data_IF_769393725574
#
_entry.id   IF_769393725574
#
_cell.length_a   1.000
_cell.length_b   1.000
_cell.length_c   1.000
_cell.angle_alpha   90.00
_cell.angle_beta   90.00
_cell.angle_gamma   90.00
#
_symmetry.space_group_name_H-M   'P 1'
#
loop_
_entity.id
_entity.type
_entity.pdbx_description
1 polymer ?
#
# COMPACT_ATOMS: atom_id res chain seq x y z
N UNK A 1 13.50 16.48 8.04
CA UNK A 1 12.37 16.69 7.87
C UNK A 1 11.12 15.67 7.33
N UNK A 2 10.28 15.39 7.37
CA UNK A 2 10.27 14.24 6.54
C UNK A 2 8.20 15.34 5.96
N UNK A 3 8.16 14.77 4.84
CA UNK A 3 7.01 15.59 3.85
C UNK A 3 5.41 15.01 4.64
N UNK A 4 4.42 15.93 5.29
CA UNK A 4 3.61 15.59 5.81
C UNK A 4 2.37 15.30 4.35
N UNK A 5 2.00 13.67 5.10
CA UNK A 5 0.84 13.23 3.19
C UNK A 5 0.89 15.09 2.80
N UNK A 6 -0.26 16.15 3.15
CA UNK A 6 -1.00 16.98 2.77
C UNK A 6 -0.14 17.20 1.61
N UNK A 7 1.19 18.00 1.99
CA UNK A 7 2.59 18.81 1.39
C UNK A 7 2.88 18.02 0.62
N UNK A 8 2.74 16.61 0.84
CA UNK A 8 3.15 15.18 -0.43
C UNK A 8 2.10 15.48 -1.51
N UNK A 9 1.00 15.06 -1.16
CA UNK A 9 0.15 15.49 -2.45
C UNK A 9 -0.02 16.58 -3.44
N UNK A 10 0.37 17.74 -2.59
CA UNK A 10 0.70 18.97 -3.31
C UNK A 10 1.90 19.51 -4.26
N UNK A 11 2.80 18.72 -3.81
CA UNK A 11 3.97 18.53 -4.58
C UNK A 11 4.61 17.01 -5.46
N UNK A 12 3.56 16.63 -5.04
CA UNK A 12 3.68 15.29 -5.94
C UNK A 12 4.34 15.36 -7.26
N UNK A 13 5.17 14.47 -7.66
CA UNK A 13 5.89 14.66 -8.71
C UNK A 13 4.93 13.42 -9.22
N UNK A 14 5.69 12.87 -10.98
CA UNK A 14 4.61 12.19 -12.17
C UNK A 14 5.55 10.67 -11.59
N UNK A 15 4.38 9.73 -11.38
CA UNK A 15 4.91 8.02 -11.44
C UNK A 15 5.85 7.92 -12.35
N UNK A 16 6.17 6.80 -11.36
CA UNK A 16 7.56 6.47 -12.64
C UNK A 16 7.19 6.11 -13.76
N UNK A 17 8.31 5.70 -15.13
CA UNK A 17 8.15 5.71 -16.14
C UNK A 17 7.91 3.80 -16.34
N UNK A 18 8.33 3.25 -15.37
CA UNK A 18 8.71 1.87 -15.82
C UNK A 18 7.96 1.05 -14.69
N UNK A 19 7.33 -0.02 -14.33
CA UNK A 19 7.59 -0.83 -13.20
C UNK A 19 8.44 -1.19 -12.58
N UNK A 20 8.58 -1.31 -11.39
CA UNK A 20 9.92 -1.74 -10.90
C UNK A 20 9.79 -3.44 -10.76
N UNK A 21 10.62 -4.45 -10.06
CA UNK A 21 10.39 -5.78 -9.42
C UNK A 21 10.07 -5.88 -8.70
N UNK A 22 10.07 -5.24 -7.76
CA UNK A 22 9.77 -5.03 -5.95
C UNK A 22 8.91 -3.66 -6.18
N UNK A 23 7.92 -3.54 -4.96
CA UNK A 23 7.33 -2.22 -4.00
C UNK A 23 7.56 -2.80 -2.53
N UNK A 24 7.55 -1.61 -2.15
CA UNK A 24 7.94 -1.75 -0.72
C UNK A 24 6.22 -0.83 0.01
N UNK A 25 6.19 -1.23 1.02
CA UNK A 25 5.08 -0.61 1.83
C UNK A 25 5.37 -0.92 3.14
N UNK A 26 4.59 0.23 4.11
CA UNK A 26 5.01 0.36 5.25
C UNK A 26 3.74 0.05 6.55
N UNK A 27 3.66 -1.01 7.01
CA UNK A 27 2.85 -1.57 7.63
C UNK A 27 2.97 -0.34 9.40
N UNK A 28 1.66 0.12 9.13
CA UNK A 28 0.82 1.23 10.30
C UNK A 28 1.14 0.71 11.70
N UNK A 29 0.78 -0.53 11.98
CA UNK A 29 0.80 -0.71 13.10
C UNK A 29 2.28 -0.92 14.02
N UNK A 30 3.33 -1.15 12.94
CA UNK A 30 4.62 -1.54 13.10
C UNK A 30 5.29 -0.26 13.16
N UNK A 31 4.66 0.59 12.76
CA UNK A 31 5.32 2.01 12.25
C UNK A 31 5.45 3.37 13.15
N UNK A 32 6.51 4.02 13.56
CA UNK A 32 6.51 4.95 14.92
C UNK A 32 6.61 6.48 14.50
N UNK A 33 6.74 6.74 12.82
CA UNK A 33 6.82 7.77 12.18
C UNK A 33 8.12 8.22 12.86
N UNK A 34 9.40 7.40 13.02
CA UNK A 34 10.78 8.11 13.09
C UNK A 34 11.62 8.26 11.87
N UNK A 35 10.81 8.51 11.01
CA UNK A 35 11.54 9.14 9.36
C UNK A 35 13.18 8.69 8.91
N UNK A 36 13.36 7.56 9.64
CA UNK A 36 14.66 6.72 9.01
C UNK A 36 14.52 6.51 7.61
N UNK A 37 13.39 6.02 7.06
CA UNK A 37 13.39 5.40 5.45
C UNK A 37 13.05 6.76 5.01
N UNK A 38 12.38 7.57 4.97
CA UNK A 38 12.25 8.74 4.47
C UNK A 38 12.73 9.64 4.22
N UNK A 39 14.12 9.76 5.23
CA UNK A 39 15.68 10.19 4.64
C UNK A 39 16.77 9.64 3.74
N UNK A 40 16.10 8.68 3.88
CA UNK A 40 17.28 7.54 2.54
C UNK A 40 16.78 7.63 1.03
N UNK A 41 15.14 7.75 0.84
CA UNK A 41 14.24 7.05 -0.18
C UNK A 41 14.71 8.15 -1.29
N UNK A 42 15.62 7.79 -2.16
CA UNK A 42 16.00 8.22 -3.15
C UNK A 42 15.10 9.55 -4.17
N UNK A 43 14.36 8.99 -4.08
CA UNK A 43 12.47 9.39 -4.90
C UNK A 43 11.95 10.15 -4.13
N UNK A 44 11.95 10.24 -2.46
CA UNK A 44 10.96 11.43 -1.86
C UNK A 44 9.48 10.69 -2.14
N UNK A 45 9.45 9.78 -2.16
CA UNK A 45 8.14 8.74 -2.49
C UNK A 45 7.24 7.99 -1.03
N UNK A 46 8.18 8.61 0.20
CA UNK A 46 7.46 8.53 1.44
C UNK A 46 6.98 9.49 2.41
N UNK A 47 5.69 9.95 2.58
CA UNK A 47 4.95 10.90 3.35
C UNK A 47 4.24 10.27 4.92
N UNK A 48 4.26 11.28 5.87
CA UNK A 48 3.61 11.09 6.83
C UNK A 48 2.49 11.06 7.04
N UNK A 49 1.26 10.33 7.34
CA UNK A 49 -0.07 10.28 7.75
C UNK A 49 0.45 10.80 9.21
N UNK A 50 0.17 11.81 9.30
CA UNK A 50 -0.47 12.28 10.59
C UNK A 50 -1.48 12.62 11.48
N UNK A 51 -1.73 11.36 12.70
CA UNK A 51 -2.15 11.43 13.77
C UNK A 51 -2.31 12.53 15.02
N UNK A 52 -3.70 13.35 15.69
CA UNK A 52 -3.78 13.88 16.41
C UNK A 52 -3.21 13.03 17.78
N UNK A 53 -2.80 11.55 17.62
CA UNK A 53 -2.46 10.71 19.05
C UNK A 53 -0.80 10.83 18.64
N UNK A 54 -0.26 10.86 19.47
CA UNK A 54 1.30 11.05 19.20
C UNK A 54 2.25 9.95 18.74
N UNK A 55 1.64 8.64 19.11
CA UNK A 55 2.03 7.21 18.80
C UNK A 55 1.66 6.70 17.88
N UNK A 56 0.29 7.19 17.06
CA UNK A 56 -0.05 6.83 15.69
C UNK A 56 -0.22 7.11 14.55
N UNK A 57 0.70 8.09 14.50
CA UNK A 57 1.66 9.01 13.11
C UNK A 57 2.12 7.71 13.00
N UNK A 58 2.30 7.65 10.89
CA UNK A 58 2.99 6.36 10.57
C UNK A 58 3.31 7.05 8.95
N UNK A 59 4.19 6.33 8.47
CA UNK A 59 4.70 6.54 6.99
C UNK A 59 3.99 5.70 6.12
N UNK A 60 3.65 6.53 4.76
CA UNK A 60 3.31 5.36 3.76
C UNK A 60 3.90 5.59 2.79
N UNK A 61 3.95 5.23 1.88
CA UNK A 61 5.02 4.65 0.55
C UNK A 61 4.04 4.72 -0.31
N UNK A 62 4.38 6.13 -1.53
CA UNK A 62 3.64 5.83 -2.96
C UNK A 62 3.97 4.99 -3.79
N UNK A 63 3.36 3.68 -3.76
CA UNK A 63 3.95 2.54 -4.37
C UNK A 63 3.87 3.00 -6.16
N UNK A 64 3.20 4.08 -6.49
CA UNK A 64 3.69 4.11 -7.93
C UNK A 64 4.73 4.98 -8.35
N UNK A 65 5.06 5.74 -7.57
CA UNK A 65 6.82 6.46 -7.37
C UNK A 65 8.00 5.61 -6.73
N UNK A 66 7.41 4.33 -5.77
CA UNK A 66 8.33 3.46 -5.52
C UNK A 66 9.34 2.71 -6.32
N UNK A 67 10.31 2.97 -6.63
CA UNK A 67 11.36 2.29 -7.44
C UNK A 67 12.01 0.83 -7.07
N UNK A 68 11.22 0.53 -6.11
CA UNK A 68 12.03 -0.90 -5.34
C UNK A 68 13.37 -1.18 -4.80
N UNK A 69 14.17 -0.04 -4.80
CA UNK A 69 15.75 0.22 -3.97
C UNK A 69 15.54 -0.39 -3.31
N UNK A 70 14.97 -0.78 -2.05
CA UNK A 70 15.47 -1.49 -0.93
C UNK A 70 16.13 -0.63 0.11
N UNK A 71 16.44 0.57 0.14
CA UNK A 71 17.12 1.76 0.51
C UNK A 71 17.01 2.10 2.30
N UNK A 72 15.66 2.01 1.68
CA UNK A 72 14.34 2.35 3.22
C UNK A 72 14.75 0.96 4.09
N UNK A 73 14.73 -0.33 3.58
CA UNK A 73 14.89 -1.29 4.31
C UNK A 73 16.15 -1.47 5.11
N UNK A 74 17.18 -1.54 3.89
CA UNK A 74 18.22 -2.11 4.55
C UNK A 74 19.79 -0.91 3.90
N UNK A 75 20.45 -0.70 4.69
CA UNK A 75 21.84 0.09 4.23
C UNK A 75 22.90 -0.97 3.35
N UNK A 76 22.83 -0.82 2.13
CA UNK A 76 23.33 -1.96 1.26
C UNK A 76 25.32 -1.92 1.73
N UNK A 77 25.77 -1.22 1.99
CA UNK A 77 26.90 -0.21 2.15
C UNK A 77 27.38 -0.43 3.46
N UNK A 78 27.14 -0.73 4.65
CA UNK A 78 27.45 -0.47 5.71
C UNK A 78 27.13 -2.27 6.28
N UNK A 79 25.98 -3.47 5.71
CA UNK A 79 25.94 -4.66 6.16
C UNK A 79 27.35 -5.11 5.77
N UNK A 80 27.28 -6.71 6.51
CA UNK A 80 28.07 -7.32 6.57
C UNK A 80 27.63 -8.59 6.23
N UNK A 81 28.63 -10.11 6.07
CA UNK A 81 28.02 -11.35 6.19
C UNK A 81 27.70 -11.75 7.40
N UNK A 82 28.37 -10.88 8.74
CA UNK A 82 27.59 -11.56 10.10
C UNK A 82 26.71 -10.44 10.85
N UNK A 83 25.97 -9.19 10.08
CA UNK A 83 24.89 -8.68 10.55
C UNK A 83 24.55 -7.65 9.14
N UNK A 84 23.07 -7.47 9.27
CA UNK A 84 22.11 -6.49 8.74
C UNK A 84 22.00 -5.07 8.73
N UNK A 85 22.74 -4.14 8.74
CA UNK A 85 22.13 -2.93 9.48
C UNK A 85 20.59 -2.52 8.30
N UNK A 86 19.60 -2.91 9.33
CA UNK A 86 18.66 -2.35 8.73
C UNK A 86 18.13 -0.47 8.86
N UNK A 87 17.73 0.06 7.83
CA UNK A 87 17.39 1.65 7.97
C UNK A 87 15.93 1.33 8.96
N UNK A 88 15.11 0.66 8.47
CA UNK A 88 13.55 0.74 9.35
C UNK A 88 13.98 0.40 11.09
N UNK A 89 14.14 0.36 12.16
CA UNK A 89 14.54 -0.10 13.64
C UNK A 89 13.45 -1.25 13.80
N UNK A 90 12.29 -0.82 13.26
CA UNK A 90 11.16 -1.44 13.60
C UNK A 90 10.71 -2.74 13.10
N UNK A 91 11.28 -2.96 11.82
CA UNK A 91 10.97 -3.64 10.73
C UNK A 91 9.53 -3.30 9.84
N UNK A 92 9.00 -2.22 9.67
CA UNK A 92 8.07 -2.14 9.80
C UNK A 92 7.44 -1.93 8.14
N UNK A 93 8.57 -2.43 6.89
CA UNK A 93 8.72 -2.04 5.94
C UNK A 93 8.23 -4.04 4.88
N UNK A 94 7.04 -4.06 4.59
CA UNK A 94 6.93 -5.18 3.64
C UNK A 94 7.52 -4.68 1.89
N UNK A 95 8.35 -5.45 1.56
CA UNK A 95 8.87 -6.03 0.42
C UNK A 95 8.26 -6.53 -0.41
N UNK A 96 7.69 -6.43 -1.18
CA UNK A 96 6.76 -7.46 -2.70
C UNK A 96 7.29 -7.36 -3.86
N UNK A 97 7.16 -8.53 -4.12
CA UNK A 97 6.92 -8.62 -5.46
C UNK A 97 5.79 -8.09 -6.25
N UNK A 98 6.71 -7.06 -7.25
CA UNK A 98 5.35 -6.22 -7.99
C UNK A 98 4.37 -6.57 -8.89
N UNK A 99 3.01 -7.00 -8.57
CA UNK A 99 2.25 -7.82 -8.92
C UNK A 99 1.73 -7.39 -10.97
N UNK A 100 2.23 -5.92 -10.87
CA UNK A 100 2.51 -5.17 -12.53
C UNK A 100 3.46 -5.46 -13.29
N UNK A 101 4.49 -6.25 -12.51
CA UNK A 101 6.02 -6.40 -13.19
C UNK A 101 5.57 -8.40 -13.66
N UNK A 102 5.13 -8.89 -12.29
CA UNK A 102 5.19 -10.39 -12.61
C UNK A 102 3.92 -10.61 -11.98
N UNK A 103 2.56 -10.98 -12.88
CA UNK A 103 1.25 -11.10 -12.36
C UNK A 103 1.25 -12.77 -11.82
N UNK A 104 0.69 -12.92 -11.08
CA UNK A 104 0.58 -14.60 -10.63
C UNK A 104 -0.41 -14.73 -12.13
N UNK A 105 -0.46 -15.91 -12.06
CA UNK A 105 -1.69 -17.20 -13.02
C UNK A 105 -2.92 -16.75 -12.90
N UNK A 106 -3.55 -16.62 -11.69
CA UNK A 106 -4.79 -16.36 -10.86
C UNK A 106 -4.49 -15.30 -9.52
N UNK A 107 -5.42 -13.97 -9.79
CA UNK A 107 -4.91 -13.46 -8.55
C UNK A 107 -5.15 -14.01 -7.45
N UNK A 108 -5.18 -13.31 -6.19
CA UNK A 108 -5.35 -13.83 -4.99
C UNK A 108 -6.91 -13.27 -4.39
N UNK A 109 -7.40 -12.27 -5.16
CA UNK A 109 -8.56 -11.39 -4.95
C UNK A 109 -9.84 -12.15 -5.76
N UNK A 110 -9.28 -12.94 -6.64
CA UNK A 110 -10.01 -13.58 -7.96
C UNK A 110 -11.23 -14.65 -7.07
N UNK A 111 -10.64 -15.89 -6.43
CA UNK A 111 -11.74 -16.23 -5.71
C UNK A 111 -12.99 -15.62 -5.08
N UNK A 112 -12.76 -14.34 -4.19
CA UNK A 112 -13.40 -13.62 -3.59
C UNK A 112 -14.68 -12.93 -4.55
N UNK A 113 -14.36 -12.31 -5.60
CA UNK A 113 -14.63 -11.70 -6.45
C UNK A 113 -15.95 -12.13 -7.16
N UNK A 114 -17.12 -11.36 -6.74
CA UNK A 114 -18.79 -12.23 -7.18
C UNK A 114 -19.44 -10.77 -8.61
N UNK A 115 -18.64 -9.83 -8.65
CA UNK A 115 -19.18 -8.91 -9.55
C UNK A 115 -19.07 -8.70 -11.36
N UNK A 116 -19.85 -8.47 -11.32
CA UNK A 116 -19.84 -8.43 -13.41
C UNK A 116 -18.91 -7.64 -13.97
N UNK A 117 -17.73 -7.16 -13.39
CA UNK A 117 -16.70 -6.06 -14.27
C UNK A 117 -16.14 -6.81 -14.94
N UNK A 118 -15.75 -7.03 -16.29
CA UNK A 118 -15.25 -8.05 -17.24
C UNK A 118 -13.54 -7.73 -16.88
N UNK A 119 -12.78 -6.64 -17.44
CA UNK A 119 -11.87 -6.39 -17.45
C UNK A 119 -11.10 -5.23 -16.14
N UNK A 120 -11.05 -6.61 -15.06
CA UNK A 120 -10.54 -6.39 -13.76
C UNK A 120 -8.94 -5.91 -14.00
N UNK A 121 -8.76 -4.95 -13.49
CA UNK A 121 -6.91 -4.63 -13.09
C UNK A 121 -6.50 -5.28 -11.39
N UNK A 122 -6.31 -6.64 -11.98
CA UNK A 122 -6.35 -7.65 -10.63
C UNK A 122 -4.65 -7.03 -10.24
N UNK A 123 -3.90 -6.85 -10.91
CA UNK A 123 -2.41 -6.11 -10.05
C UNK A 123 -2.55 -5.19 -9.34
N UNK A 124 -3.47 -4.25 -9.45
CA UNK A 124 -3.66 -2.71 -9.36
C UNK A 124 -4.25 -3.43 -8.10
N UNK A 125 -5.51 -4.12 -8.38
CA UNK A 125 -6.20 -4.11 -7.18
C UNK A 125 -5.27 -5.17 -5.55
N UNK A 126 -4.71 -6.10 -6.02
CA UNK A 126 -3.80 -6.89 -5.27
C UNK A 126 -3.00 -5.78 -4.78
N UNK A 127 -1.98 -4.79 -5.41
CA UNK A 127 -0.63 -3.46 -5.02
C UNK A 127 -1.78 -2.74 -3.82
N UNK A 128 -2.76 -2.39 -3.56
CA UNK A 128 -3.75 -1.67 -3.24
C UNK A 128 -4.67 -2.33 -2.30
N UNK A 129 -4.87 -2.83 -2.15
CA UNK A 129 -5.47 -3.88 -1.13
C UNK A 129 -4.60 -4.72 -0.36
N UNK A 130 -3.25 -4.77 -0.58
CA UNK A 130 -1.99 -4.97 0.05
C UNK A 130 -1.76 -4.08 1.25
N UNK A 131 -2.38 -2.65 0.78
CA UNK A 131 -2.10 -1.47 1.49
C UNK A 131 -3.15 -1.58 2.49
N UNK A 132 -4.54 -1.89 2.10
CA UNK A 132 -5.69 -1.86 3.31
C UNK A 132 -5.47 -2.73 4.07
N UNK A 133 -4.87 -3.79 4.00
CA UNK A 133 -4.55 -4.52 4.71
C UNK A 133 -3.64 -4.34 5.73
N UNK A 134 -2.94 -3.93 5.81
CA UNK A 134 -1.64 -3.70 6.58
C UNK A 134 -1.81 -2.06 7.15
N UNK A 135 -2.92 -0.92 6.13
CA UNK A 135 -2.61 0.27 6.96
C UNK A 135 -4.54 0.54 7.38
N UNK A 136 -5.33 -0.23 6.72
CA UNK A 136 -6.97 -0.22 6.88
C UNK A 136 -7.18 1.09 5.84
N UNK A 137 -6.02 1.69 5.01
CA UNK A 137 -6.68 2.79 4.16
C UNK A 137 -5.66 3.21 3.15
N UNK A 138 -5.81 4.11 2.21
CA UNK A 138 -5.17 4.71 1.37
C UNK A 138 -5.49 5.68 0.67
N UNK A 139 -4.50 6.73 0.68
CA UNK A 139 -5.06 8.10 0.08
C UNK A 139 -4.13 7.78 -1.37
N UNK A 140 -5.12 8.54 -2.25
CA UNK A 140 -5.11 8.33 -3.66
C UNK A 140 -5.00 10.21 -4.06
N UNK A 141 -4.08 10.41 -5.00
CA UNK A 141 -3.97 11.93 -5.50
C UNK A 141 -5.46 12.40 -6.16
N UNK A 142 -6.37 13.11 -5.83
CA UNK A 142 -7.44 13.59 -6.29
C UNK A 142 -7.83 13.75 -8.24
N UNK A 143 -6.62 13.82 -8.44
CA UNK A 143 -6.42 14.04 -10.05
C UNK A 143 -6.50 12.98 -10.60
N UNK A 144 -6.26 11.53 -9.84
CA UNK A 144 -5.91 10.26 -10.79
C UNK A 144 -7.21 9.49 -11.04
N UNK A 145 -7.73 9.44 -12.00
CA UNK A 145 -9.29 9.38 -12.15
C UNK A 145 -8.84 7.44 -12.60
N UNK A 146 -7.65 7.07 -12.50
CA UNK A 146 -7.64 5.65 -13.23
C UNK A 146 -7.67 4.68 -11.97
N UNK A 147 -6.45 5.37 -10.83
CA UNK A 147 -6.85 4.70 -9.40
C UNK A 147 -8.18 4.54 -8.97
N UNK A 148 -9.48 5.92 -9.05
CA UNK A 148 -10.27 6.17 -8.53
C UNK A 148 -11.31 4.74 -9.34
N UNK A 149 -10.63 4.41 -10.51
CA UNK A 149 -11.62 3.33 -11.02
C UNK A 149 -11.49 2.34 -10.47
N UNK A 150 -10.10 1.99 -10.37
CA UNK A 150 -9.69 0.86 -9.42
C UNK A 150 -10.49 0.75 -7.93
N UNK A 151 -10.56 1.57 -7.61
CA UNK A 151 -11.23 1.53 -6.07
C UNK A 151 -12.65 2.04 -5.99
N UNK A 152 -13.34 2.15 -7.03
CA UNK A 152 -14.70 1.90 -7.44
C UNK A 152 -15.19 0.67 -7.65
N UNK A 153 -14.30 -0.75 -7.99
CA UNK A 153 -14.57 -1.76 -7.90
C UNK A 153 -14.42 -2.32 -6.33
N UNK A 154 -13.09 -2.04 -5.81
CA UNK A 154 -13.25 -2.37 -4.39
C UNK A 154 -14.52 -1.63 -3.05
N UNK A 155 -15.35 -0.57 -3.80
CA UNK A 155 -17.10 -0.24 -3.37
C UNK A 155 -17.87 -0.97 -3.88
N UNK A 156 -17.82 -1.77 -5.05
CA UNK A 156 -19.21 -2.51 -5.38
C UNK A 156 -19.32 -3.56 -4.53
N UNK A 157 -20.34 -3.94 -3.59
CA UNK A 157 -20.87 -5.27 -2.86
C UNK A 157 -21.02 -6.24 -3.27
N UNK A 158 -19.73 -7.11 -3.79
CA UNK A 158 -19.34 -8.05 -4.87
C UNK A 158 -18.10 -9.03 -4.19
N UNK A 159 -18.05 -8.64 -3.16
CA UNK A 159 -16.74 -9.40 -2.93
C UNK A 159 -17.10 -10.64 -1.47
N UNK A 160 -16.69 -11.60 -1.91
CA UNK A 160 -17.17 -12.70 -1.20
C UNK A 160 -16.84 -12.10 0.09
N UNK A 161 -17.32 -12.34 1.16
CA UNK A 161 -17.38 -12.62 2.81
C UNK A 161 -18.01 -14.46 3.38
N UNK A 162 -18.83 -14.85 3.02
CA UNK A 162 -19.50 -16.03 2.78
C UNK A 162 -20.11 -16.83 1.93
N UNK A 163 -20.75 -17.75 1.99
CA UNK A 163 -21.29 -18.54 0.86
C UNK A 163 -22.76 -17.33 0.52
N UNK A 164 -23.62 -16.91 1.87
CA UNK A 164 -24.44 -16.29 1.38
C UNK A 164 -24.26 -15.02 1.62
N UNK A 165 -22.94 -14.15 1.91
CA UNK A 165 -22.79 -12.99 1.67
C UNK A 165 -21.76 -12.43 1.09
N UNK A 166 -21.62 -11.38 0.48
CA UNK A 166 -20.81 -9.86 -0.23
C UNK A 166 -21.05 -9.03 0.67
N UNK A 167 -19.51 -8.32 0.88
CA UNK A 167 -19.75 -7.10 1.57
C UNK A 167 -18.66 -6.30 0.07
N UNK A 168 -18.34 -5.27 1.11
CA UNK A 168 -17.67 -4.18 0.14
C UNK A 168 -15.88 -3.89 0.72
N UNK A 169 -15.10 -3.84 -0.24
CA UNK A 169 -13.38 -4.28 0.18
C UNK A 169 -13.35 -2.63 1.13
N UNK A 170 -13.55 -1.49 0.07
CA UNK A 170 -14.07 -0.25 0.18
C UNK A 170 -15.13 0.52 0.49
N UNK A 171 -15.15 1.12 2.08
CA UNK A 171 -16.31 2.55 2.25
C UNK A 171 -17.05 3.12 1.25
N UNK A 172 -18.07 2.51 0.72
CA UNK A 172 -19.15 3.99 -0.20
C UNK A 172 -18.80 5.51 -0.18
N UNK A 173 -18.37 5.70 0.88
CA UNK A 173 -18.39 7.22 0.55
C UNK A 173 -17.02 7.76 1.16
N UNK A 174 -16.22 7.71 0.48
CA UNK A 174 -14.39 8.22 1.02
C UNK A 174 -14.20 9.74 0.91
N UNK A 175 -13.21 9.99 1.90
CA UNK A 175 -12.95 11.74 2.36
C UNK A 175 -12.09 12.48 1.13
N UNK A 176 -12.71 12.78 0.84
CA UNK A 176 -13.05 13.82 -0.34
C UNK A 176 -11.93 15.06 -0.26
N UNK A 177 -10.66 15.70 -0.54
CA UNK A 177 -10.35 17.00 -0.47
C UNK A 177 -9.86 17.50 -1.95
N UNK A 178 -9.10 18.59 -2.06
CA UNK A 178 -8.94 19.00 -3.50
C UNK A 178 -7.58 18.46 -3.50
N UNK A 179 -6.44 17.69 -2.80
CA UNK A 179 -5.53 17.32 -3.30
C UNK A 179 -5.51 15.88 -3.17
N UNK A 180 -6.20 15.02 -2.38
CA UNK A 180 -6.46 13.93 -2.34
C UNK A 180 -7.85 13.19 -2.10
N UNK A 181 -7.90 11.78 -2.06
CA UNK A 181 -8.81 11.02 -1.68
C UNK A 181 -8.73 10.13 -0.59
N UNK A 182 -9.08 9.96 0.16
CA UNK A 182 -8.58 9.20 1.46
C UNK A 182 -9.93 7.80 1.50
N UNK A 183 -9.34 6.50 0.76
CA UNK A 183 -10.64 5.43 1.05
C UNK A 183 -9.84 4.39 2.26
N UNK A 184 -10.97 4.00 2.76
CA UNK A 184 -10.67 3.24 3.69
C UNK A 184 -11.39 1.78 3.98
N UNK A 185 -10.85 0.58 3.69
CA UNK A 185 -11.40 -0.84 4.62
C UNK A 185 -12.16 -0.78 5.42
N UNK A 186 -13.71 -1.59 5.39
CA UNK A 186 -14.71 -1.87 6.18
C UNK A 186 -13.96 -2.78 7.23
N UNK A 187 -14.66 -3.09 8.36
CA UNK A 187 -14.61 -3.87 9.25
C UNK A 187 -14.56 -5.10 8.74
N UNK A 188 -15.25 -5.58 7.91
CA UNK A 188 -15.44 -7.36 7.33
C UNK A 188 -14.62 -7.38 6.10
N UNK A 189 -14.01 -6.33 5.65
CA UNK A 189 -12.87 -6.26 4.34
C UNK A 189 -11.63 -6.10 5.43
N UNK A 190 -11.30 -5.80 6.21
CA UNK A 190 -10.16 -6.33 7.55
C UNK A 190 -10.03 -7.63 7.42
N UNK A 191 -11.15 -8.28 8.01
CA UNK A 191 -11.03 -9.67 8.65
C UNK A 191 -10.73 -10.47 7.06
N UNK A 192 -11.66 -10.20 6.09
CA UNK A 192 -11.19 -11.08 4.79
C UNK A 192 -10.13 -11.09 4.04
N UNK A 193 -8.84 -9.33 4.06
CA UNK A 193 -8.27 -9.64 3.70
C UNK A 193 -7.30 -9.94 4.38
N UNK A 194 -7.35 -10.19 5.37
CA UNK A 194 -6.49 -10.73 6.67
C UNK A 194 -6.45 -12.18 6.40
N UNK A 195 -7.56 -13.02 5.36
CA UNK A 195 -7.65 -14.29 5.24
C UNK A 195 -6.52 -14.63 3.73
N UNK A 196 -6.78 -13.63 2.99
CA UNK A 196 -6.58 -13.45 1.47
C UNK A 196 -5.04 -13.26 1.22
N UNK A 197 -4.87 -11.96 2.43
CA UNK A 197 -3.02 -11.65 2.47
C UNK A 197 -2.35 -12.26 3.47
N UNK A 198 -2.59 -13.37 4.14
CA UNK A 198 -2.29 -14.52 5.28
C UNK A 198 -1.20 -15.59 4.18
N UNK A 199 -0.07 -15.69 4.60
CA UNK A 199 1.01 -16.08 3.98
C UNK A 199 1.72 -15.33 2.45
N UNK A 200 0.50 -14.03 2.05
CA UNK A 200 1.11 -13.30 0.65
C UNK A 200 2.67 -13.49 0.46
N UNK A 201 2.97 -13.86 -0.97
CA UNK A 201 4.52 -13.51 -1.19
C UNK A 201 5.32 -12.46 -0.88
N UNK A 202 5.89 -12.34 0.21
CA UNK A 202 6.59 -11.04 0.63
C UNK A 202 7.90 -11.49 0.33
N UNK A 203 8.77 -10.74 0.22
CA UNK A 203 10.46 -11.19 -0.17
C UNK A 203 10.94 -10.91 1.38
N UNK A 204 10.78 -11.82 1.96
CA UNK A 204 12.00 -12.29 3.29
C UNK A 204 12.96 -11.95 2.84
N UNK A 205 13.78 -10.32 3.02
CA UNK A 205 15.09 -10.20 3.15
C UNK A 205 16.50 -10.54 3.92
N UNK A 206 15.83 -12.11 4.54
CA UNK A 206 16.51 -12.67 5.74
C UNK A 206 17.43 -14.02 5.03
#
# INVERSE_FOLDING_TARGET
>A
MTISMTDYFQTRKADRKKETRYINVINKDSCTSCNSCATVCPVDCIYEVVSPVPSESYHQIDTSRCIGCQMCYRSPNDSSDFYQLTICPWNAIDMLHNPNVKPADQSVLEPYYRGSTADIPWTKLEEYSYQLFLDGEVFIPAGEGALHAVFAILQEESWMYSEEDNIRLVGETPEKTDTFTRYRATEAARDLLDVIFDGYERIFMD
#
